data_IF_031214154921
#
_entry.id   IF_031214154921
#
_cell.length_a   1.000
_cell.length_b   1.000
_cell.length_c   1.000
_cell.angle_alpha   90.00
_cell.angle_beta   90.00
_cell.angle_gamma   90.00
#
_symmetry.space_group_name_H-M   'P 1'
#
loop_
_entity.id
_entity.type
_entity.pdbx_description
1 polymer ?
#
# COMPACT_ATOMS: atom_id res chain seq x y z
N UNK A 1 20.51 -25.57 -9.47
CA UNK A 1 21.02 -23.99 -9.50
C UNK A 1 19.40 -23.64 -8.01
N UNK A 2 20.26 -23.52 -7.15
CA UNK A 2 19.74 -23.13 -5.58
C UNK A 2 19.24 -21.58 -5.87
N UNK A 3 17.93 -21.23 -6.07
CA UNK A 3 17.50 -20.34 -6.02
C UNK A 3 17.50 -19.42 -4.87
N UNK A 4 18.07 -18.79 -4.55
CA UNK A 4 18.68 -17.23 -3.49
C UNK A 4 17.67 -17.38 -2.55
N UNK A 5 17.86 -17.46 -1.08
CA UNK A 5 16.64 -16.55 -0.34
C UNK A 5 15.88 -15.84 -0.46
N UNK A 6 16.00 -14.33 -1.51
CA UNK A 6 15.37 -13.46 -1.69
C UNK A 6 14.09 -13.98 -2.57
N UNK A 7 14.84 -14.87 -3.66
CA UNK A 7 13.89 -15.40 -4.74
C UNK A 7 12.96 -16.42 -3.82
N UNK A 8 13.13 -16.86 -2.87
CA UNK A 8 12.03 -18.01 -2.18
C UNK A 8 10.97 -16.65 -1.11
N UNK A 9 11.53 -15.99 -0.60
CA UNK A 9 10.64 -15.37 0.27
C UNK A 9 9.85 -14.12 -0.67
N UNK A 10 10.34 -13.02 -1.71
CA UNK A 10 9.89 -12.25 -2.14
C UNK A 10 8.92 -12.75 -3.32
N UNK A 11 10.10 -13.62 -4.51
CA UNK A 11 8.84 -13.70 -5.25
C UNK A 11 8.03 -15.15 -5.41
N UNK A 12 8.99 -16.26 -4.35
CA UNK A 12 7.86 -16.81 -3.99
C UNK A 12 6.71 -17.01 -2.85
N UNK A 13 7.22 -16.28 -2.30
CA UNK A 13 6.48 -15.98 -0.96
C UNK A 13 5.33 -14.40 -1.35
N UNK A 14 5.61 -13.26 -0.76
CA UNK A 14 4.63 -12.25 -1.11
C UNK A 14 4.43 -11.72 -2.41
N UNK A 15 4.91 -11.63 -3.17
CA UNK A 15 4.33 -11.52 -4.94
C UNK A 15 3.82 -12.30 -4.90
N UNK A 16 4.15 -13.71 -5.14
CA UNK A 16 3.43 -14.70 -5.51
C UNK A 16 1.70 -14.60 -4.39
N UNK A 17 1.74 -14.20 -3.20
CA UNK A 17 0.42 -14.46 -2.51
C UNK A 17 -0.31 -13.12 -3.39
N UNK A 18 0.35 -12.15 -3.66
CA UNK A 18 -0.13 -11.02 -4.07
C UNK A 18 -1.03 -11.14 -5.25
N UNK A 19 -0.48 -11.82 -6.51
CA UNK A 19 -0.51 -12.56 -7.47
C UNK A 19 -1.94 -13.66 -8.10
N UNK A 20 -1.56 -14.19 -6.41
CA UNK A 20 -2.95 -15.45 -6.40
C UNK A 20 -4.45 -14.54 -6.19
N UNK A 21 -4.06 -13.46 -4.92
CA UNK A 21 -5.28 -13.07 -4.94
C UNK A 21 -6.12 -12.57 -5.99
N UNK A 22 -4.79 -11.19 -6.21
CA UNK A 22 -5.49 -10.89 -7.99
C UNK A 22 -5.96 -11.47 -8.77
N UNK A 23 -5.45 -12.49 -9.19
CA UNK A 23 -6.37 -13.77 -10.08
C UNK A 23 -7.66 -14.37 -9.57
N UNK A 24 -7.74 -14.07 -8.21
CA UNK A 24 -9.07 -14.66 -8.03
C UNK A 24 -10.05 -13.74 -7.39
N UNK A 25 -9.73 -12.60 -7.62
CA UNK A 25 -10.51 -11.47 -7.43
C UNK A 25 -10.43 -10.96 -6.12
N UNK A 26 -9.66 -11.76 -4.79
CA UNK A 26 -9.49 -11.41 -4.18
C UNK A 26 -9.01 -9.86 -3.43
N UNK A 27 -9.99 -9.07 -4.46
CA UNK A 27 -9.00 -7.71 -3.98
C UNK A 27 -8.59 -6.89 -2.80
N UNK A 28 -9.72 -7.20 -1.97
CA UNK A 28 -9.24 -6.64 -0.43
C UNK A 28 -7.94 -7.51 0.18
N UNK A 29 -7.87 -8.77 -0.24
CA UNK A 29 -6.43 -9.48 0.72
C UNK A 29 -5.23 -9.05 -0.38
N UNK A 30 -5.55 -9.25 -1.93
CA UNK A 30 -4.70 -8.38 -2.35
C UNK A 30 -4.07 -7.33 -1.98
N UNK A 31 -4.68 -6.30 -1.92
CA UNK A 31 -4.48 -4.75 -1.40
C UNK A 31 -3.97 -5.02 0.20
N UNK A 32 -3.99 -5.68 1.19
CA UNK A 32 -3.51 -6.21 2.47
C UNK A 32 -2.05 -6.59 2.00
N UNK A 33 -1.97 -7.63 1.53
CA UNK A 33 -0.26 -8.13 1.10
C UNK A 33 0.39 -6.89 0.03
N UNK A 34 -0.10 -6.34 -0.48
CA UNK A 34 0.50 -4.85 -1.23
C UNK A 34 1.27 -4.45 -0.06
N UNK A 35 0.45 -4.14 1.11
CA UNK A 35 0.65 -3.22 2.11
C UNK A 35 1.54 -3.68 3.10
N UNK A 36 1.52 -4.84 2.90
CA UNK A 36 2.33 -5.58 3.44
C UNK A 36 3.91 -6.07 3.36
N UNK A 37 3.95 -6.45 1.64
CA UNK A 37 4.66 -6.02 0.84
C UNK A 37 5.70 -5.01 1.13
N UNK A 38 4.87 -3.69 1.19
CA UNK A 38 5.41 -2.39 1.37
C UNK A 38 6.16 -2.39 2.69
N UNK A 39 5.71 -2.50 3.79
CA UNK A 39 6.32 -2.85 4.96
C UNK A 39 7.69 -3.73 5.06
N UNK A 40 7.62 -4.59 4.39
CA UNK A 40 9.02 -5.65 3.89
C UNK A 40 9.60 -5.45 3.03
N UNK A 41 9.52 -4.31 2.08
CA UNK A 41 10.44 -3.72 1.36
C UNK A 41 11.15 -2.41 1.87
N UNK A 42 10.34 -1.57 2.84
CA UNK A 42 10.70 -0.92 3.89
C UNK A 42 11.68 -1.33 4.49
N UNK A 43 11.32 -2.35 4.93
CA UNK A 43 12.47 -3.47 5.71
C UNK A 43 13.97 -3.35 5.45
N UNK A 44 13.97 -3.67 4.31
CA UNK A 44 15.06 -4.40 3.57
C UNK A 44 15.68 -2.80 3.19
N UNK A 45 15.70 -1.52 3.24
CA UNK A 45 15.54 -0.77 2.87
C UNK A 45 16.30 0.67 3.99
N UNK A 46 16.02 -0.22 5.02
CA UNK A 46 17.03 0.46 6.29
C UNK A 46 18.18 0.26 6.40
N UNK A 47 18.67 1.11 7.07
CA UNK A 47 20.30 1.36 7.74
C UNK A 47 20.66 -0.13 8.07
N UNK A 48 21.74 -0.51 8.18
CA UNK A 48 22.41 -1.49 8.79
C UNK A 48 21.93 -1.64 10.28
N UNK A 49 22.17 -0.31 10.95
CA UNK A 49 21.96 -0.21 12.13
C UNK A 49 20.95 -0.03 13.16
N UNK A 50 19.78 -0.51 11.97
CA UNK A 50 18.25 -0.04 12.59
C UNK A 50 17.85 -1.63 12.89
N UNK A 51 16.89 -2.15 13.49
CA UNK A 51 16.40 -3.45 13.81
C UNK A 51 15.37 -3.33 13.17
N UNK A 52 14.43 -2.27 13.83
CA UNK A 52 12.65 -2.28 13.67
C UNK A 52 12.30 -1.57 12.70
N UNK A 53 11.37 -1.79 11.63
CA UNK A 53 10.87 -0.63 10.52
C UNK A 53 9.78 0.10 11.19
N UNK A 54 9.47 1.37 10.89
CA UNK A 54 9.14 1.91 11.79
C UNK A 54 7.52 2.72 10.10
N UNK A 55 6.83 3.10 11.01
CA UNK A 55 6.14 4.15 10.09
C UNK A 55 6.65 4.94 9.38
N UNK A 56 7.69 5.54 9.51
CA UNK A 56 8.66 6.51 8.91
C UNK A 56 9.32 5.80 7.26
N UNK A 57 9.86 5.00 7.76
CA UNK A 57 10.34 3.72 7.02
C UNK A 57 9.75 3.63 5.63
N UNK A 58 8.27 3.33 5.99
CA UNK A 58 7.11 3.05 4.80
C UNK A 58 6.84 3.99 4.23
N UNK A 59 7.06 5.48 4.66
CA UNK A 59 6.32 6.79 3.97
C UNK A 59 7.60 6.93 3.12
N UNK A 60 8.84 7.03 3.63
CA UNK A 60 9.70 7.36 2.67
C UNK A 60 10.05 6.13 1.48
N UNK A 61 10.04 5.11 2.07
CA UNK A 61 9.74 4.46 0.65
C UNK A 61 9.10 4.50 -0.01
N UNK A 62 7.52 4.37 0.25
CA UNK A 62 6.10 4.68 -0.87
C UNK A 62 6.92 6.12 -1.49
N UNK A 63 7.19 6.99 -0.96
CA UNK A 63 7.71 8.72 -1.49
C UNK A 63 8.57 8.18 -2.41
N UNK A 64 9.49 7.23 -2.53
CA UNK A 64 10.58 7.30 -3.32
C UNK A 64 10.56 5.97 -4.60
N UNK A 65 9.55 5.02 -4.21
CA UNK A 65 9.86 4.23 -4.81
C UNK A 65 8.21 3.94 -5.79
N UNK A 66 7.21 4.30 -5.39
CA UNK A 66 6.35 4.45 -5.72
C UNK A 66 5.12 5.04 -6.70
N UNK A 67 4.91 4.99 -7.59
CA UNK A 67 4.37 6.08 -8.62
C UNK A 67 2.97 5.36 -9.50
N UNK A 68 2.21 6.27 -9.49
CA UNK A 68 0.81 6.06 -10.08
C UNK A 68 0.13 6.99 -11.62
N UNK A 69 0.17 6.10 -12.69
CA UNK A 69 -0.02 6.37 -13.77
C UNK A 69 -0.82 7.42 -14.13
N UNK A 70 -1.32 7.79 -13.30
CA UNK A 70 -2.51 9.40 -13.53
C UNK A 70 -1.70 10.43 -12.92
N UNK A 71 -2.61 11.76 -13.37
CA UNK A 71 -2.45 13.07 -12.28
C UNK A 71 -2.05 12.85 -10.89
N UNK A 72 -3.22 12.58 -10.26
CA UNK A 72 -4.05 12.27 -9.07
C UNK A 72 -2.53 11.61 -8.11
N UNK A 73 -2.31 12.05 -7.56
CA UNK A 73 -0.80 11.07 -6.41
C UNK A 73 -1.35 10.86 -4.81
N UNK A 74 -0.64 9.92 -4.44
CA UNK A 74 -1.14 9.24 -2.90
C UNK A 74 0.33 9.74 -2.08
N UNK A 75 0.62 10.08 -1.48
CA UNK A 75 1.65 10.23 -0.62
C UNK A 75 1.91 8.50 0.23
N UNK A 76 2.91 8.08 0.74
CA UNK A 76 3.63 7.44 1.26
C UNK A 76 2.37 7.48 2.93
N UNK A 77 2.46 9.09 3.28
CA UNK A 77 1.23 8.83 4.62
C UNK A 77 -0.53 8.63 4.22
N UNK A 78 -0.91 8.82 3.04
CA UNK A 78 -2.13 8.36 2.51
C UNK A 78 -2.11 6.87 2.29
N UNK A 79 -1.22 6.17 2.12
CA UNK A 79 -0.87 4.66 2.33
C UNK A 79 -0.64 4.13 3.42
N UNK A 80 0.11 4.34 4.15
CA UNK A 80 0.92 4.27 5.70
C UNK A 80 -0.62 4.04 6.07
N UNK A 81 -1.61 5.31 6.40
CA UNK A 81 -2.95 5.52 6.73
C UNK A 81 -4.13 4.40 5.68
N UNK A 82 -4.27 3.62 5.43
CA UNK A 82 -4.73 3.20 4.10
C UNK A 82 -4.26 1.77 4.38
N UNK A 83 -2.81 1.56 4.51
CA UNK A 83 -2.52 -0.10 5.30
C UNK A 83 -2.80 -0.16 6.68
N UNK A 84 -3.33 0.90 7.64
CA UNK A 84 -3.76 0.68 8.88
C UNK A 84 -5.29 0.77 8.66
N UNK A 85 -6.02 0.84 8.26
CA UNK A 85 -7.51 0.99 8.08
C UNK A 85 -7.71 -0.35 7.04
N UNK A 86 -6.79 -1.13 6.29
CA UNK A 86 -7.66 -1.85 5.67
C UNK A 86 -6.76 -3.48 6.88
N UNK A 87 -5.78 -2.88 7.16
CA UNK A 87 -5.08 -4.40 8.20
C UNK A 87 -6.41 -4.28 9.50
N UNK A 88 -6.62 -3.12 9.82
CA UNK A 88 -6.97 -3.57 11.29
C UNK A 88 -8.87 -3.01 11.22
N UNK A 89 -9.56 -2.89 10.28
CA UNK A 89 -10.87 -2.42 10.11
C UNK A 89 -11.43 -2.79 8.84
N UNK A 90 -10.39 -3.44 7.75
CA UNK A 90 -11.37 -3.66 6.62
C UNK A 90 -11.82 -2.31 6.04
N UNK A 91 -11.06 -0.97 6.40
CA UNK A 91 -12.28 -0.22 5.94
C UNK A 91 -11.18 1.04 5.46
N UNK A 92 -11.63 2.61 5.31
CA UNK A 92 -10.61 3.18 4.81
C UNK A 92 -10.45 4.57 5.85
N UNK A 93 -10.93 4.07 7.39
CA UNK A 93 -10.76 5.32 8.32
C UNK A 93 -9.65 4.25 8.83
N UNK A 94 -8.35 5.03 9.00
CA UNK A 94 -7.33 5.07 10.73
C UNK A 94 -7.40 6.08 11.51
N UNK A 95 -6.31 5.86 12.33
CA UNK A 95 -6.22 6.90 13.49
C UNK A 95 -5.85 8.09 12.45
N UNK A 96 -5.01 7.95 11.39
CA UNK A 96 -4.23 9.20 10.56
C UNK A 96 -5.29 9.95 9.92
N UNK A 97 -6.49 9.23 9.15
CA UNK A 97 -7.33 10.19 8.65
C UNK A 97 -7.66 10.90 9.63
N UNK A 98 -8.31 10.09 10.79
CA UNK A 98 -9.29 10.75 11.57
C UNK A 98 -8.48 11.95 12.13
N UNK A 99 -7.22 12.26 12.24
CA UNK A 99 -6.63 13.23 13.13
C UNK A 99 -6.06 14.54 11.87
N UNK A 100 -6.78 13.75 10.19
CA UNK A 100 -6.47 14.65 9.16
C UNK A 100 -4.99 14.80 8.69
N UNK A 101 -4.38 13.87 8.93
CA UNK A 101 -2.99 13.50 8.83
C UNK A 101 -2.56 12.61 7.40
N UNK A 102 -3.68 12.58 7.16
CA UNK A 102 -3.79 11.85 5.54
C UNK A 102 -4.95 11.60 5.28
N UNK A 103 -4.87 11.33 4.12
CA UNK A 103 -6.33 10.66 3.36
C UNK A 103 -7.20 9.53 3.63
N UNK A 104 -8.59 9.25 3.80
CA UNK A 104 -9.19 8.27 3.50
C UNK A 104 -8.34 7.33 2.10
N UNK A 105 -8.13 6.40 2.09
CA UNK A 105 -7.78 5.87 0.48
C UNK A 105 -9.19 4.48 0.58
N UNK A 106 -9.83 4.64 -0.39
CA UNK A 106 -10.70 3.47 -0.59
C UNK A 106 -9.72 2.39 -2.50
N UNK A 107 -10.29 1.15 -1.89
CA UNK A 107 -9.91 0.58 -3.32
C UNK A 107 -11.28 -0.16 -3.74
N UNK A 108 -10.99 0.22 -5.11
CA UNK A 108 -12.02 -0.59 -6.40
C UNK A 108 -11.47 -1.76 -7.14
N UNK A 109 -11.86 -2.67 -7.82
CA UNK A 109 -11.61 -2.86 -9.48
C UNK A 109 -11.65 -1.76 -10.39
N UNK A 110 -10.89 -2.21 -11.01
CA UNK A 110 -10.58 -1.36 -12.67
C UNK A 110 -11.33 -0.12 -12.66
N UNK A 111 -10.12 1.33 -12.61
CA UNK A 111 -10.46 2.06 -12.79
C UNK A 111 -9.46 2.94 -14.03
N UNK A 112 -10.25 4.14 -14.76
CA UNK A 112 -9.49 4.67 -15.46
C UNK A 112 -10.23 6.29 -15.05
N UNK A 113 -9.38 7.38 -14.85
CA UNK A 113 -8.03 7.22 -14.32
C UNK A 113 -7.76 6.34 -13.18
N UNK A 114 -6.82 5.57 -12.85
CA UNK A 114 -6.43 4.76 -11.70
C UNK A 114 -7.10 5.27 -10.47
N UNK A 115 -6.47 6.74 -10.23
CA UNK A 115 -6.98 7.58 -8.80
C UNK A 115 -8.31 8.30 -8.80
N UNK A 116 -9.33 7.98 -8.45
CA UNK A 116 -10.16 8.85 -8.90
C UNK A 116 -10.35 9.69 -7.84
N UNK A 117 -10.19 10.75 -7.60
CA UNK A 117 -10.42 12.11 -6.60
C UNK A 117 -11.79 13.12 -6.67
N UNK A 118 -12.97 13.27 -6.08
CA UNK A 118 -13.48 14.28 -6.38
C UNK A 118 -14.10 14.90 -4.90
N UNK A 119 -13.29 16.35 -4.86
CA UNK A 119 -13.20 17.33 -3.64
C UNK A 119 -14.37 17.94 -3.73
N UNK A 120 -15.57 17.88 -4.12
CA UNK A 120 -17.02 18.42 -4.22
C UNK A 120 -17.72 17.20 -3.30
N UNK A 121 -17.62 15.91 -3.65
CA UNK A 121 -18.23 14.89 -2.63
C UNK A 121 -17.08 15.04 -1.40
N UNK A 122 -15.98 14.51 -1.42
CA UNK A 122 -15.13 14.47 -0.22
C UNK A 122 -13.63 15.07 -0.42
N UNK A 123 -13.41 15.97 0.48
CA UNK A 123 -12.42 16.42 -0.23
C UNK A 123 -10.95 15.92 0.18
N UNK A 124 -11.19 14.58 1.35
CA UNK A 124 -9.92 13.63 2.25
C UNK A 124 -10.29 12.15 1.47
N UNK A 125 -11.49 12.10 0.83
CA UNK A 125 -11.46 10.73 0.49
C UNK A 125 -10.50 10.40 -0.88
N UNK A 126 -10.20 9.37 -1.77
CA UNK A 126 -9.54 9.04 -2.93
C UNK A 126 -9.99 7.60 -2.67
N UNK A 127 -10.26 7.24 -4.31
CA UNK A 127 -10.38 5.56 -4.70
C UNK A 127 -9.44 5.30 -5.81
N UNK A 128 -8.76 4.02 -5.32
CA UNK A 128 -7.58 3.49 -6.23
C UNK A 128 -8.18 2.15 -6.92
N UNK A 129 -7.68 2.23 -8.22
CA UNK A 129 -7.67 1.00 -8.68
C UNK A 129 -6.79 0.14 -8.27
N UNK A 130 -7.53 -1.55 -8.19
CA UNK A 130 -6.57 -2.59 -7.40
C UNK A 130 -6.28 -3.84 -8.78
#
# INVERSE_FOLDING_TARGET
MERDPISKAIYGGIKRGIQVAVENNCYGSAVILILSGIDSMAFLNMPESQTDVTRTDFIDWVNRYMKFPCKEKLTGADLYGARCAMLHTYGVVSKMSREGKCRMVGYMSEAVPEIRFNPKVNNNFVLVSV
#
